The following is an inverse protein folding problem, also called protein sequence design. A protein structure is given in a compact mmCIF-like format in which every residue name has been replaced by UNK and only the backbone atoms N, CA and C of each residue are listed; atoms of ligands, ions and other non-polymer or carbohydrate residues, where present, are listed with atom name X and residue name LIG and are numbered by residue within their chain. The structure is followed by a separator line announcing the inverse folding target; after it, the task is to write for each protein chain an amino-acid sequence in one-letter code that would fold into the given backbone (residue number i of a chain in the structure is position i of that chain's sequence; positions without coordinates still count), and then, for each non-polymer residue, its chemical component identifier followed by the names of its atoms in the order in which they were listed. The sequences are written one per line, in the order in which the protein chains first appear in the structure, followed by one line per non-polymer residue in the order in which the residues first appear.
data_IF_339858257444
#
_entry.id   IF_339858257444
#
_cell.length_a   1.000
_cell.length_b   1.000
_cell.length_c   1.000
_cell.angle_alpha   90.00
_cell.angle_beta   90.00
_cell.angle_gamma   90.00
#
_symmetry.space_group_name_H-M   'P 1'
#
loop_
_entity.id
_entity.type
_entity.pdbx_description
1 polymer ?
#
# COMPACT_ATOMS: atom_id res chain seq x y z
N UNK A 1 -20.70 -1.41 -0.03
CA UNK A 1 -19.31 -2.03 -0.86
C UNK A 1 -18.64 -1.23 -1.99
N UNK A 2 -17.26 -1.82 -2.17
CA UNK A 2 -16.36 -0.78 -3.07
C UNK A 2 -17.07 -1.54 -4.43
N UNK A 3 -16.86 -0.44 -5.53
CA UNK A 3 -16.65 -1.76 -6.90
C UNK A 3 -15.78 -2.11 -7.76
N UNK A 4 -16.11 -3.77 -7.86
CA UNK A 4 -15.33 -4.56 -8.24
C UNK A 4 -14.18 -4.06 -9.03
N UNK A 5 -14.26 -3.46 -10.11
CA UNK A 5 -13.13 -2.67 -10.61
C UNK A 5 -12.08 -1.86 -9.75
N UNK A 6 -12.13 -1.05 -8.67
CA UNK A 6 -11.70 -0.31 -7.66
C UNK A 6 -10.50 -1.41 -6.94
N UNK A 7 -11.15 -2.75 -6.70
CA UNK A 7 -10.14 -3.55 -5.37
C UNK A 7 -9.44 -4.06 -6.74
N UNK A 8 -9.98 -4.98 -7.67
CA UNK A 8 -8.80 -5.17 -9.19
C UNK A 8 -7.80 -4.08 -9.34
N UNK A 9 -8.13 -2.76 -9.41
CA UNK A 9 -6.70 -1.90 -9.53
C UNK A 9 -5.87 -1.56 -8.70
N UNK A 10 -6.72 -1.44 -7.73
CA UNK A 10 -5.93 -1.42 -5.96
C UNK A 10 -4.91 -2.79 -6.20
N UNK A 11 -5.62 -4.28 -6.33
CA UNK A 11 -4.36 -5.45 -6.26
C UNK A 11 -3.34 -5.42 -7.76
N UNK A 12 -3.93 -4.81 -8.83
CA UNK A 12 -2.76 -4.76 -9.87
C UNK A 12 -1.79 -3.75 -9.10
N UNK A 13 -2.01 -3.19 -8.47
CA UNK A 13 -1.14 -1.81 -8.33
C UNK A 13 -0.32 -2.24 -7.17
N UNK A 14 -0.47 -3.64 -5.99
CA UNK A 14 0.33 -4.26 -5.57
C UNK A 14 1.13 -4.60 -6.15
N UNK A 15 0.67 -5.57 -7.42
CA UNK A 15 1.54 -6.77 -7.98
C UNK A 15 2.47 -6.05 -8.91
N UNK A 16 1.96 -4.63 -9.59
CA UNK A 16 3.41 -3.88 -9.98
C UNK A 16 4.14 -3.53 -9.34
N UNK A 17 3.66 -2.47 -7.68
CA UNK A 17 4.80 -2.37 -7.11
C UNK A 17 5.91 -3.18 -6.61
N UNK A 18 4.96 -4.57 -6.13
CA UNK A 18 5.95 -5.42 -5.95
C UNK A 18 7.22 -5.88 -6.89
N UNK A 19 7.09 -6.13 -8.13
CA UNK A 19 7.65 -6.62 -9.42
C UNK A 19 8.71 -5.08 -9.54
N UNK A 20 8.49 -3.66 -8.71
CA UNK A 20 8.82 -2.96 -9.27
C UNK A 20 10.02 -2.23 -7.98
N UNK A 21 9.84 -2.91 -6.83
CA UNK A 21 10.17 -2.43 -5.56
C UNK A 21 11.53 -2.62 -5.12
N UNK A 22 12.20 -3.31 -5.53
CA UNK A 22 13.89 -3.55 -5.36
C UNK A 22 14.38 -2.36 -6.18
N UNK A 23 13.90 -2.58 -7.56
CA UNK A 23 14.68 -1.61 -8.67
C UNK A 23 14.64 -0.29 -7.97
N UNK A 24 13.03 0.12 -7.69
CA UNK A 24 12.98 2.23 -7.07
C UNK A 24 13.81 2.09 -5.69
N UNK A 25 14.16 0.92 -5.15
CA UNK A 25 14.66 1.50 -4.07
C UNK A 25 16.32 1.39 -3.96
N UNK A 26 16.68 0.88 -5.15
CA UNK A 26 18.37 0.85 -5.74
C UNK A 26 18.37 2.29 -6.31
N UNK A 27 17.64 2.85 -7.13
CA UNK A 27 17.68 4.46 -8.09
C UNK A 27 17.31 5.23 -6.78
N UNK A 28 16.61 4.92 -5.54
CA UNK A 28 16.26 5.89 -4.67
C UNK A 28 17.50 6.65 -3.90
N UNK A 29 18.67 5.00 -3.45
CA UNK A 29 19.08 5.44 -3.01
C UNK A 29 20.63 6.18 -3.96
N UNK A 30 20.73 6.31 -5.09
CA UNK A 30 21.76 6.44 -5.86
C UNK A 30 21.13 7.99 -5.76
N UNK A 31 20.16 8.38 -6.44
CA UNK A 31 19.58 9.81 -5.99
C UNK A 31 19.39 10.41 -5.01
N UNK A 32 19.49 9.71 -3.63
CA UNK A 32 19.21 10.32 -2.21
C UNK A 32 20.87 10.27 -1.73
N UNK A 33 21.98 9.99 -2.52
CA UNK A 33 23.20 9.86 -1.98
C UNK A 33 23.78 11.66 -2.58
N UNK A 34 24.27 12.14 -1.74
CA UNK A 34 25.20 13.30 -1.78
C UNK A 34 26.22 12.79 -2.85
N UNK A 35 26.97 11.63 -2.42
CA UNK A 35 28.46 11.35 -2.96
C UNK A 35 28.53 11.04 -4.37
N UNK A 36 27.07 11.04 -4.49
CA UNK A 36 26.84 10.04 -6.50
C UNK A 36 27.27 11.20 -7.28
N UNK A 37 27.91 10.71 -8.52
CA UNK A 37 28.41 11.70 -9.35
C UNK A 37 26.98 12.82 -9.79
N UNK A 38 27.10 13.88 -10.91
CA UNK A 38 25.83 14.25 -11.10
C UNK A 38 25.19 13.60 -12.45
N UNK A 39 26.19 12.97 -13.45
CA UNK A 39 25.54 12.19 -14.09
C UNK A 39 24.67 10.57 -14.11
N UNK A 40 25.52 10.38 -12.83
CA UNK A 40 24.74 8.70 -12.37
C UNK A 40 23.42 9.00 -11.78
N UNK A 41 23.15 10.18 -11.13
CA UNK A 41 21.57 10.83 -10.60
C UNK A 41 20.99 11.06 -11.67
N UNK A 42 21.43 11.93 -12.94
CA UNK A 42 20.66 12.02 -13.75
C UNK A 42 19.68 10.23 -14.27
N UNK A 43 20.67 9.93 -14.72
CA UNK A 43 20.49 8.59 -15.29
C UNK A 43 19.57 8.03 -14.28
N UNK A 44 19.73 7.66 -13.58
CA UNK A 44 18.85 7.14 -12.37
C UNK A 44 17.72 8.06 -11.77
N UNK A 45 17.77 8.82 -12.07
CA UNK A 45 16.06 10.15 -12.39
C UNK A 45 15.45 9.61 -13.31
N UNK A 46 16.33 9.29 -14.69
CA UNK A 46 15.72 9.51 -15.84
C UNK A 46 14.77 7.89 -16.16
N UNK A 47 15.65 6.79 -15.29
CA UNK A 47 14.83 5.56 -16.05
C UNK A 47 14.08 5.14 -14.68
N UNK A 48 14.07 6.20 -13.16
CA UNK A 48 12.98 6.12 -12.32
C UNK A 48 11.64 7.04 -13.17
N UNK A 49 11.82 7.46 -14.34
CA UNK A 49 10.66 8.70 -14.56
C UNK A 49 10.10 7.45 -15.69
N UNK A 50 10.89 6.89 -16.42
CA UNK A 50 10.19 5.71 -17.57
C UNK A 50 9.81 4.79 -16.61
N UNK A 51 9.68 4.23 -15.74
CA UNK A 51 9.11 3.06 -15.41
C UNK A 51 7.64 4.06 -15.19
N UNK A 52 6.38 2.70 -14.84
CA UNK A 52 5.15 2.73 -14.59
C UNK A 52 4.75 3.65 -13.42
N UNK A 53 4.18 4.94 -13.60
CA UNK A 53 3.44 5.50 -12.03
C UNK A 53 2.56 4.64 -11.06
N UNK A 54 2.26 3.58 -11.57
CA UNK A 54 1.54 3.22 -10.51
C UNK A 54 2.91 1.66 -9.56
N UNK A 55 4.03 1.65 -10.36
CA UNK A 55 5.33 1.25 -9.47
C UNK A 55 5.18 1.97 -7.94
N UNK A 56 4.75 2.77 -7.89
CA UNK A 56 5.17 4.07 -6.78
C UNK A 56 4.35 3.15 -5.60
N UNK A 57 4.47 3.03 -4.45
CA UNK A 57 3.84 2.38 -3.22
C UNK A 57 2.74 3.23 -2.79
N UNK A 58 3.34 4.86 -2.74
CA UNK A 58 2.23 6.12 -2.31
C UNK A 58 0.57 5.90 -2.99
N UNK A 59 0.72 5.04 -4.20
CA UNK A 59 -0.94 5.04 -5.17
C UNK A 59 -1.50 3.56 -4.53
N UNK A 60 -1.00 2.96 -3.52
CA UNK A 60 -1.62 1.97 -3.53
C UNK A 60 -2.33 2.13 -2.24
N UNK A 61 -3.79 1.76 -2.06
CA UNK A 61 -4.70 2.51 -1.03
C UNK A 61 -4.89 0.66 -0.41
N UNK A 62 -4.94 1.27 1.31
CA UNK A 62 -5.44 -0.08 1.90
C UNK A 62 -6.70 0.07 1.98
N UNK A 63 -7.79 -0.65 1.72
CA UNK A 63 -8.99 -1.35 1.78
C UNK A 63 -9.27 -1.98 2.67
N UNK A 64 -10.46 -2.29 3.13
CA UNK A 64 -11.19 -3.30 4.11
C UNK A 64 -11.07 -4.62 2.95
N UNK A 65 -10.18 -5.75 3.62
CA UNK A 65 -10.46 -7.10 2.73
C UNK A 65 -11.62 -7.69 2.21
N UNK A 66 -12.70 -7.51 2.42
CA UNK A 66 -13.53 -8.40 2.72
C UNK A 66 -14.68 -7.66 1.73
N UNK A 67 -14.99 -6.15 1.93
CA UNK A 67 -15.69 -5.11 0.97
C UNK A 67 -15.35 -3.79 0.07
N UNK A 68 -13.75 -3.98 0.69
CA UNK A 68 -13.01 -2.79 -0.14
C UNK A 68 -12.86 -1.53 0.15
N UNK A 69 -13.97 -1.37 1.05
CA UNK A 69 -14.53 0.19 2.00
C UNK A 69 -12.53 0.66 2.07
N UNK A 70 -12.94 2.14 1.52
CA UNK A 70 -11.27 2.81 1.55
C UNK A 70 -11.06 3.55 2.75
N UNK A 71 -12.08 3.75 3.58
CA UNK A 71 -11.76 4.90 4.78
C UNK A 71 -11.87 4.07 6.18
N UNK A 72 -11.90 4.80 6.73
CA UNK A 72 -11.95 3.91 8.28
C UNK A 72 -11.03 2.36 8.88
N UNK A 73 -10.31 2.34 7.95
CA UNK A 73 -9.21 1.27 7.42
C UNK A 73 -8.47 0.94 9.19
N UNK A 74 -8.20 -0.56 9.48
CA UNK A 74 -7.59 -0.62 10.40
C UNK A 74 -6.34 -1.65 10.34
N UNK A 75 -5.18 -1.49 10.09
CA UNK A 75 -3.96 -1.95 9.76
C UNK A 75 -3.51 -2.98 10.66
N UNK A 76 -4.17 -3.15 12.17
CA UNK A 76 -4.01 -4.72 12.69
C UNK A 76 -4.75 -5.39 12.36
N UNK A 77 -6.36 -5.23 11.92
CA UNK A 77 -6.81 -5.92 11.38
C UNK A 77 -7.29 -6.50 9.60
N UNK A 78 -6.64 -5.30 8.96
CA UNK A 78 -6.67 -5.57 7.68
C UNK A 78 -8.49 -5.26 6.96
N UNK A 79 -9.23 -4.71 7.68
CA UNK A 79 -10.86 -4.35 7.80
C UNK A 79 -10.85 -2.81 7.71
N UNK A 80 -11.98 -2.47 7.77
CA UNK A 80 -12.90 -1.48 8.11
C UNK A 80 -13.50 -1.61 9.37
N UNK A 81 -13.70 -0.56 10.22
CA UNK A 81 -14.26 -0.02 11.10
C UNK A 81 -15.61 -0.84 11.38
N UNK A 82 -16.27 -0.60 10.69
CA UNK A 82 -17.67 -1.36 10.19
C UNK A 82 -17.33 -3.08 10.75
N UNK A 83 -17.01 -3.80 10.18
CA UNK A 83 -16.42 -4.42 9.52
C UNK A 83 -15.57 -5.16 10.81
N UNK A 84 -14.76 -4.52 11.55
CA UNK A 84 -13.99 -4.70 12.80
C UNK A 84 -14.92 -4.63 13.48
N UNK A 85 -16.12 -3.77 13.96
CA UNK A 85 -16.90 -4.06 14.90
C UNK A 85 -17.89 -4.95 14.88
N UNK A 86 -18.22 -5.44 13.70
CA UNK A 86 -19.25 -6.63 13.06
C UNK A 86 -18.77 -7.83 14.31
N UNK A 87 -17.22 -8.51 13.67
CA UNK A 87 -16.36 -9.49 13.69
C UNK A 87 -16.56 -9.26 15.10
N UNK A 88 -15.75 -8.26 16.29
CA UNK A 88 -15.63 -8.43 17.21
C UNK A 88 -17.09 -8.70 18.28
N UNK A 89 -17.95 -7.87 17.50
CA UNK A 89 -19.55 -8.66 18.44
C UNK A 89 -19.70 -10.31 18.61
N UNK A 90 -19.51 -10.58 17.05
CA UNK A 90 -19.10 -11.92 16.86
C UNK A 90 -18.67 -12.67 17.73
N UNK A 91 -17.16 -11.85 18.21
CA UNK A 91 -16.34 -13.08 18.51
C UNK A 91 -14.96 -13.39 18.14
N UNK A 92 -15.38 -13.08 16.61
CA UNK A 92 -14.36 -13.58 15.43
C UNK A 92 -13.12 -13.13 15.51
N UNK A 93 -12.85 -12.23 16.31
CA UNK A 93 -11.45 -11.38 16.90
C UNK A 93 -10.93 -11.76 17.98
N UNK A 94 -9.39 -12.71 17.71
CA UNK A 94 -9.22 -13.38 19.12
C UNK A 94 -8.68 -12.21 19.95
N UNK A 95 -9.09 -12.35 21.51
CA UNK A 95 -8.46 -11.45 22.45
C UNK A 95 -9.22 -9.69 21.97
N UNK A 96 -9.99 -9.76 21.39
CA UNK A 96 -10.85 -8.20 20.91
C UNK A 96 -12.22 -8.18 21.97
N UNK A 97 -12.15 -7.60 23.54
CA UNK A 97 -13.87 -7.57 23.84
C UNK A 97 -13.43 -5.95 23.96
N UNK A 98 -14.87 -5.41 24.25
CA UNK A 98 -14.87 -3.61 24.94
C UNK A 98 -14.34 -3.40 26.37
N UNK A 99 -13.54 -2.66 26.39
CA UNK A 99 -12.82 -2.20 27.48
C UNK A 99 -13.52 -0.75 28.40
N UNK A 100 -13.73 -0.91 29.49
CA UNK A 100 -13.96 -0.19 30.37
C UNK A 100 -12.74 0.09 31.56
N UNK A 101 -11.89 1.43 31.52
CA UNK A 101 -11.02 2.34 32.21
C UNK A 101 -11.28 3.45 33.39
#
# INVERSE_FOLDING_TARGET
MAKKSMIAKNEQRKEIVARYAERRAELKKIIKNPNTSDEDRIEAQFELNRQPRDASPVRVRNRDAADGRPRGYLRKFGLSRVRVREMAHRGELPGVRKSSW
#
